data_IF_383690316609
#
_entry.id   IF_383690316609
#
_cell.length_a   1.000
_cell.length_b   1.000
_cell.length_c   1.000
_cell.angle_alpha   90.00
_cell.angle_beta   90.00
_cell.angle_gamma   90.00
#
_symmetry.space_group_name_H-M   'P 1'
#
loop_
_entity.id
_entity.type
_entity.pdbx_description
1 polymer ?
#
# COMPACT_ATOMS: atom_id res chain seq x y z
N UNK A 1 -9.32 -7.66 -11.52
CA UNK A 1 -8.10 -8.11 -10.63
C UNK A 1 -7.79 -6.94 -9.55
N UNK A 2 -6.92 -6.35 -9.99
CA UNK A 2 -6.87 -4.34 -9.05
C UNK A 2 -8.24 -4.60 -8.40
N UNK A 3 -9.03 -4.22 -8.70
CA UNK A 3 -10.23 -4.25 -7.68
C UNK A 3 -10.40 -4.65 -6.66
N UNK A 4 -10.98 -6.12 -6.71
CA UNK A 4 -11.12 -6.45 -6.21
C UNK A 4 -9.92 -7.11 -4.68
N UNK A 5 -8.81 -7.06 -4.93
CA UNK A 5 -7.60 -6.86 -4.17
C UNK A 5 -7.97 -5.45 -3.05
N UNK A 6 -8.52 -4.03 -3.99
CA UNK A 6 -8.92 -3.28 -2.95
C UNK A 6 -9.57 -3.23 -2.49
N UNK A 7 -10.54 -3.99 -2.87
CA UNK A 7 -12.13 -4.14 -2.03
C UNK A 7 -11.58 -5.20 -0.76
N UNK A 8 -11.04 -6.07 -0.90
CA UNK A 8 -10.51 -6.46 0.36
C UNK A 8 -9.10 -6.05 1.21
N UNK A 9 -8.76 -5.12 0.51
CA UNK A 9 -7.98 -4.46 1.78
C UNK A 9 -8.15 -3.97 2.26
N UNK A 10 -9.47 -2.77 1.75
CA UNK A 10 -10.57 -2.18 2.70
C UNK A 10 -11.43 -3.02 3.49
N UNK A 11 -12.05 -3.89 3.31
CA UNK A 11 -12.66 -5.07 3.75
C UNK A 11 -11.82 -5.46 5.57
N UNK A 12 -10.33 -5.47 5.17
CA UNK A 12 -9.64 -5.90 6.22
C UNK A 12 -9.03 -4.61 7.16
N UNK A 13 -9.31 -3.48 6.36
CA UNK A 13 -9.20 -2.09 7.58
C UNK A 13 -10.40 -2.10 8.37
N UNK A 14 -11.59 -2.14 7.97
CA UNK A 14 -12.87 -2.42 8.34
C UNK A 14 -12.87 -3.19 9.34
N UNK A 15 -12.55 -4.53 9.03
CA UNK A 15 -12.93 -5.48 10.06
C UNK A 15 -11.53 -5.34 11.17
N UNK A 16 -10.67 -5.27 11.10
CA UNK A 16 -9.69 -4.39 11.84
C UNK A 16 -10.15 -3.63 12.41
N UNK A 17 -10.68 -2.21 12.35
CA UNK A 17 -11.24 -1.01 13.13
C UNK A 17 -12.48 -1.38 13.86
N UNK A 18 -13.37 -2.07 13.62
CA UNK A 18 -14.60 -2.30 13.88
C UNK A 18 -14.29 -3.40 15.24
N UNK A 19 -13.55 -4.88 14.59
CA UNK A 19 -13.17 -5.99 15.62
C UNK A 19 -12.29 -5.72 16.68
N UNK A 20 -10.85 -5.06 16.64
CA UNK A 20 -9.72 -5.46 17.01
C UNK A 20 -10.00 -5.03 18.62
N UNK A 21 -11.09 -4.19 18.65
CA UNK A 21 -10.91 -3.68 20.61
C UNK A 21 -11.31 -4.60 21.13
N UNK A 22 -12.62 -5.20 20.32
CA UNK A 22 -13.37 -6.70 21.18
C UNK A 22 -13.09 -7.89 21.12
N UNK A 23 -11.69 -8.15 20.09
CA UNK A 23 -11.39 -9.68 20.51
C UNK A 23 -10.26 -10.14 21.36
N UNK A 24 -10.32 -10.96 22.01
CA UNK A 24 -9.34 -11.50 23.28
C UNK A 24 -7.95 -11.31 21.96
N UNK A 25 -7.27 -11.29 23.35
CA UNK A 25 -5.46 -11.13 22.92
C UNK A 25 -5.33 -12.34 21.83
N UNK A 26 -5.55 -13.28 21.74
CA UNK A 26 -5.06 -14.23 20.69
C UNK A 26 -6.16 -13.73 19.65
N UNK A 27 -6.96 -13.55 19.58
CA UNK A 27 -7.91 -12.59 18.68
C UNK A 27 -7.24 -11.47 17.90
N UNK A 28 -6.86 -10.55 18.60
CA UNK A 28 -5.63 -9.25 18.34
C UNK A 28 -4.38 -9.92 17.53
N UNK A 29 -4.05 -10.88 18.05
CA UNK A 29 -2.82 -11.49 17.61
C UNK A 29 -2.81 -11.99 15.99
N UNK A 30 -4.21 -12.71 16.02
CA UNK A 30 -4.17 -12.94 14.57
C UNK A 30 -4.65 -11.94 13.15
N UNK A 31 -5.09 -11.32 14.35
CA UNK A 31 -5.82 -10.23 13.26
C UNK A 31 -4.48 -9.49 13.00
N UNK A 32 -3.52 -8.78 13.71
CA UNK A 32 -1.93 -8.23 13.50
C UNK A 32 -1.43 -9.27 12.49
N UNK A 33 -1.63 -10.42 12.03
CA UNK A 33 -1.08 -11.35 11.44
C UNK A 33 -1.49 -11.59 10.34
N UNK A 34 -3.18 -11.18 10.16
CA UNK A 34 -3.70 -11.53 8.95
C UNK A 34 -3.58 -9.87 7.91
N UNK A 35 -3.61 -8.89 8.72
CA UNK A 35 -2.86 -7.68 7.81
C UNK A 35 -1.93 -7.00 7.54
N UNK A 36 -0.85 -7.59 8.11
CA UNK A 36 0.36 -7.95 8.03
C UNK A 36 0.96 -8.39 7.16
N UNK A 37 -0.01 -9.85 6.91
CA UNK A 37 0.24 -10.84 5.64
C UNK A 37 -0.36 -10.61 4.33
N UNK A 38 -1.41 -9.75 4.13
CA UNK A 38 -1.92 -8.82 3.23
C UNK A 38 -1.41 -7.70 2.78
N UNK A 39 -0.51 -7.00 3.77
CA UNK A 39 -0.06 -5.25 3.34
C UNK A 39 1.72 -5.87 2.62
N UNK A 40 1.85 -6.99 2.97
CA UNK A 40 3.53 -7.96 3.12
C UNK A 40 3.33 -8.36 1.45
N UNK A 41 1.96 -9.03 1.32
CA UNK A 41 2.26 -9.68 -0.21
C UNK A 41 1.39 -8.56 -1.19
N UNK A 42 1.21 -7.09 -0.95
CA UNK A 42 0.60 -6.21 -2.10
C UNK A 42 1.19 -5.32 -1.92
N UNK A 43 0.70 -4.36 -0.65
CA UNK A 43 1.56 -2.81 -0.66
C UNK A 43 3.11 -3.06 -0.58
N UNK A 44 3.86 -3.78 -0.02
CA UNK A 44 5.19 -4.27 -0.14
C UNK A 44 5.50 -3.96 -1.84
N UNK A 45 5.10 -5.09 -2.42
CA UNK A 45 5.21 -5.22 -3.63
C UNK A 45 4.71 -4.53 -4.59
N UNK A 46 4.10 -3.42 -4.51
CA UNK A 46 3.53 -2.61 -5.13
C UNK A 46 4.65 -1.49 -5.02
N UNK A 47 4.69 -1.70 -3.52
CA UNK A 47 5.59 -0.25 -3.03
C UNK A 47 7.53 -0.23 -3.92
N UNK A 48 7.99 -1.17 -4.58
CA UNK A 48 8.84 -1.58 -5.07
C UNK A 48 8.96 -1.45 -6.74
N UNK A 49 7.47 -1.79 -6.69
CA UNK A 49 7.13 -1.78 -8.53
C UNK A 49 6.86 -0.47 -9.07
N UNK A 50 6.29 0.06 -8.33
CA UNK A 50 6.16 1.62 -8.16
C UNK A 50 7.18 2.46 -9.20
N UNK A 51 8.18 2.70 -8.14
CA UNK A 51 9.59 3.55 -8.76
C UNK A 51 9.96 2.83 -10.21
N UNK A 52 9.86 1.03 -10.30
CA UNK A 52 10.50 0.69 -11.55
C UNK A 52 9.61 0.88 -12.40
N UNK A 53 8.49 0.85 -12.25
CA UNK A 53 7.74 1.75 -13.63
C UNK A 53 7.79 2.80 -13.92
N UNK A 54 8.19 3.75 -12.56
CA UNK A 54 8.64 5.45 -12.70
C UNK A 54 9.63 5.49 -13.64
N UNK A 55 10.82 4.40 -13.87
CA UNK A 55 12.70 4.35 -14.49
C UNK A 55 11.96 3.83 -15.94
N UNK A 56 10.74 2.74 -15.89
CA UNK A 56 10.58 2.15 -17.32
C UNK A 56 9.83 3.71 -18.29
N UNK A 57 9.40 3.99 -18.01
CA UNK A 57 8.49 5.49 -18.39
C UNK A 57 9.60 6.45 -18.74
N UNK A 58 10.74 6.43 -18.24
CA UNK A 58 12.04 7.24 -18.93
C UNK A 58 12.44 7.20 -20.29
N UNK A 59 12.36 5.51 -20.17
CA UNK A 59 13.11 5.15 -21.73
C UNK A 59 12.23 5.68 -23.24
N UNK A 60 11.13 5.82 -22.80
CA UNK A 60 10.24 6.13 -24.10
C UNK A 60 10.13 7.90 -23.66
N UNK A 61 10.68 8.18 -25.14
CA UNK A 61 11.04 10.18 -25.51
C UNK A 61 10.26 10.87 -25.40
N UNK A 62 10.05 11.90 -24.26
CA UNK A 62 9.44 13.59 -23.92
C UNK A 62 10.26 14.39 -23.52
N UNK A 63 11.32 14.37 -23.50
CA UNK A 63 12.01 15.11 -22.64
C UNK A 63 11.54 16.49 -21.82
N UNK A 64 11.27 16.90 -22.07
CA UNK A 64 11.16 18.63 -20.65
C UNK A 64 9.56 18.54 -20.23
N UNK A 65 8.54 17.96 -20.87
CA UNK A 65 7.02 17.51 -20.21
C UNK A 65 7.51 15.92 -19.57
N UNK A 66 8.32 15.41 -19.46
CA UNK A 66 8.71 14.39 -18.97
C UNK A 66 8.97 14.18 -17.48
N UNK A 67 10.22 15.11 -17.77
CA UNK A 67 10.81 15.69 -17.02
C UNK A 67 10.70 15.98 -15.28
N UNK A 68 9.48 17.50 -15.35
CA UNK A 68 8.77 17.53 -14.40
C UNK A 68 8.01 16.64 -13.61
N UNK A 69 7.11 16.00 -14.71
CA UNK A 69 6.26 14.64 -14.17
C UNK A 69 6.62 13.79 -13.45
N UNK A 70 7.78 13.27 -14.05
CA UNK A 70 9.00 12.23 -13.15
C UNK A 70 9.12 12.61 -12.03
N UNK A 71 9.79 13.90 -11.91
CA UNK A 71 10.36 14.19 -10.44
C UNK A 71 8.74 13.91 -9.80
N UNK A 72 8.16 14.82 -9.86
CA UNK A 72 6.83 14.35 -9.44
C UNK A 72 6.33 12.91 -9.06
N UNK A 73 6.17 11.88 -9.72
CA UNK A 73 6.13 10.65 -9.96
C UNK A 73 7.15 9.71 -8.63
N UNK A 74 8.55 9.97 -8.88
CA UNK A 74 9.12 9.06 -8.02
C UNK A 74 9.27 9.78 -6.74
N UNK A 75 9.15 11.28 -6.47
CA UNK A 75 8.33 11.60 -5.07
C UNK A 75 7.39 10.92 -4.48
N UNK A 76 6.09 11.33 -5.40
CA UNK A 76 4.95 10.68 -5.05
C UNK A 76 4.92 8.26 -4.74
N UNK A 77 6.23 7.57 -5.25
CA UNK A 77 6.47 6.82 -4.61
C UNK A 77 7.07 6.21 -3.56
N UNK A 78 8.20 7.22 -3.45
CA UNK A 78 9.22 7.52 -1.93
C UNK A 78 8.58 7.67 -1.09
N UNK A 79 7.41 8.67 -1.25
CA UNK A 79 5.99 8.88 -0.29
C UNK A 79 5.64 7.83 -0.02
N UNK A 80 5.34 6.64 -0.42
CA UNK A 80 4.10 5.87 -0.84
C UNK A 80 5.04 4.81 0.60
N UNK A 81 6.48 4.47 -0.43
CA UNK A 81 7.25 3.69 0.10
C UNK A 81 7.58 4.01 1.46
N UNK A 82 7.62 5.30 2.03
CA UNK A 82 8.51 5.96 3.17
C UNK A 82 7.22 5.63 4.39
N UNK A 83 5.58 5.49 3.70
CA UNK A 83 4.08 5.82 4.74
C UNK A 83 4.28 4.44 4.59
N UNK A 84 4.33 3.17 4.15
CA UNK A 84 4.44 2.03 3.94
C UNK A 84 5.59 1.18 5.30
N UNK A 85 6.84 1.85 5.17
CA UNK A 85 7.96 1.51 6.18
C UNK A 85 6.67 2.15 7.78
N UNK A 86 6.64 3.43 7.75
CA UNK A 86 5.92 4.04 8.88
C UNK A 86 4.54 3.05 9.45
N UNK A 87 3.87 2.47 8.38
CA UNK A 87 2.89 1.58 9.12
C UNK A 87 3.33 0.43 9.60
N UNK A 88 4.29 0.00 8.90
CA UNK A 88 4.52 -1.17 9.89
C UNK A 88 5.44 -1.04 11.00
N UNK A 89 6.28 0.24 11.09
CA UNK A 89 6.57 0.53 12.48
C UNK A 89 5.29 1.09 13.51
N UNK A 90 4.43 1.36 13.07
CA UNK A 90 3.25 1.07 13.63
C UNK A 90 2.82 0.31 14.69
N UNK A 91 2.69 -0.95 13.21
CA UNK A 91 2.04 -1.90 13.24
C UNK A 91 2.60 -3.27 15.12
N UNK A 92 4.57 -2.50 14.57
CA UNK A 92 5.06 -3.58 15.39
C UNK A 92 5.34 -2.30 16.76
N UNK A 93 4.92 -1.87 16.93
CA UNK A 93 4.44 -1.30 18.35
C UNK A 93 3.27 -1.21 18.91
N UNK A 94 2.24 -1.52 17.99
CA UNK A 94 1.07 -2.27 18.46
C UNK A 94 0.85 -3.52 18.50
N UNK A 95 1.87 -4.69 18.32
CA UNK A 95 2.13 -5.85 18.49
C UNK A 95 2.36 -5.85 19.94
N UNK A 96 3.51 -5.46 20.20
CA UNK A 96 4.04 -5.00 21.29
C UNK A 96 3.35 -4.85 22.59
N UNK A 97 2.23 -3.72 22.35
CA UNK A 97 0.89 -3.35 23.30
C UNK A 97 0.15 -4.37 23.56
N UNK A 98 -0.38 -5.30 22.43
CA UNK A 98 -1.00 -6.15 22.81
C UNK A 98 -0.03 -7.32 23.15
N UNK A 99 0.97 -7.11 23.22
CA UNK A 99 1.70 -8.29 24.33
C UNK A 99 2.04 -8.06 25.32
N UNK A 100 1.85 -6.38 25.82
CA UNK A 100 2.33 -5.94 27.47
C UNK A 100 1.23 -5.82 27.93
N UNK A 101 -0.11 -5.81 26.95
CA UNK A 101 -1.30 -5.45 28.19
C UNK A 101 -1.60 -3.65 27.83
N UNK A 102 -0.78 -3.01 27.34
CA UNK A 102 -0.97 -1.35 26.53
C UNK A 102 -2.28 -1.01 26.55
N UNK A 103 -2.66 0.36 26.35
CA UNK A 103 -3.48 0.85 25.66
C UNK A 103 -3.10 1.00 23.89
N UNK A 104 -4.12 -0.02 23.26
CA UNK A 104 -3.73 -0.41 21.48
C UNK A 104 -4.73 0.76 20.83
N UNK A 105 -5.71 0.88 21.10
CA UNK A 105 -6.64 1.69 19.89
C UNK A 105 -5.97 3.10 19.52
N UNK A 106 -5.12 4.29 20.07
CA UNK A 106 -4.65 4.97 19.56
C UNK A 106 -3.92 4.72 17.92
N UNK A 107 -2.88 3.15 18.24
CA UNK A 107 -2.04 2.71 17.81
C UNK A 107 -2.35 1.92 16.57
N UNK A 108 -3.59 1.24 16.53
CA UNK A 108 -4.64 0.70 15.65
C UNK A 108 -5.23 1.46 14.58
N UNK A 109 -5.64 2.85 14.94
CA UNK A 109 -6.21 3.98 14.09
C UNK A 109 -5.22 4.77 13.16
N UNK A 110 -4.19 4.70 13.91
CA UNK A 110 -2.81 5.30 13.15
C UNK A 110 -2.29 4.13 11.94
N UNK A 111 -2.25 3.16 12.35
CA UNK A 111 -1.79 2.11 11.81
C UNK A 111 -2.59 2.06 10.21
N UNK A 112 -3.76 2.03 10.27
CA UNK A 112 -4.99 1.96 9.64
C UNK A 112 -5.38 3.11 8.56
N UNK A 113 -5.15 4.37 9.16
CA UNK A 113 -4.85 5.44 8.63
C UNK A 113 -3.63 5.83 7.72
N UNK A 114 -2.35 5.35 8.20
CA UNK A 114 -1.03 5.67 7.12
C UNK A 114 -1.12 4.33 6.46
N UNK A 115 -1.80 2.95 6.37
CA UNK A 115 -1.89 1.79 5.70
C UNK A 115 -2.89 2.53 4.17
N UNK A 116 -4.21 3.46 4.78
CA UNK A 116 -5.31 3.93 3.95
C UNK A 116 -4.75 5.00 2.96
N UNK A 117 -3.58 5.84 3.55
CA UNK A 117 -3.04 6.61 2.62
C UNK A 117 -1.88 6.21 1.70
N UNK A 118 -1.24 4.75 1.72
CA UNK A 118 -0.78 3.95 0.96
C UNK A 118 -1.32 3.53 -0.08
N UNK A 119 -2.56 2.76 0.18
CA UNK A 119 -3.40 2.26 -0.83
C UNK A 119 -3.96 3.40 -1.73
N UNK A 120 -4.51 4.94 -1.18
CA UNK A 120 -5.03 6.17 -2.27
C UNK A 120 -3.76 6.04 -3.27
N UNK A 121 -2.57 6.10 -3.07
CA UNK A 121 -0.96 5.97 -3.42
C UNK A 121 -1.01 5.24 -4.47
N UNK A 122 -0.92 4.43 -4.05
CA UNK A 122 -0.87 2.54 -5.19
C UNK A 122 -2.30 2.98 -6.21
N UNK A 123 -3.28 3.20 -5.52
CA UNK A 123 -4.52 2.95 -7.05
C UNK A 123 -4.25 4.52 -7.75
N UNK A 124 -3.72 5.80 -6.83
CA UNK A 124 -3.50 6.57 -7.78
C UNK A 124 -2.65 6.71 -8.96
N UNK A 125 -1.69 5.88 -8.49
CA UNK A 125 -0.61 5.47 -9.80
C UNK A 125 -0.76 4.85 -10.48
N UNK A 126 -1.43 3.87 -10.15
CA UNK A 126 -1.82 2.63 -11.67
C UNK A 126 -3.17 3.81 -12.45
N UNK A 127 -3.57 4.78 -11.80
CA UNK A 127 -4.79 5.45 -12.99
C UNK A 127 -4.09 6.33 -13.59
N UNK A 128 -2.83 6.88 -12.87
CA UNK A 128 -1.70 7.54 -13.65
C UNK A 128 -1.29 6.87 -14.89
N UNK A 129 -1.20 5.19 -14.82
CA UNK A 129 -0.68 4.86 -15.95
C UNK A 129 -1.43 4.62 -16.90
N UNK A 130 -2.69 4.03 -16.20
CA UNK A 130 -3.65 3.60 -17.36
C UNK A 130 -4.11 4.77 -17.99
N UNK A 131 -3.90 5.77 -17.91
CA UNK A 131 -4.63 7.22 -18.46
C UNK A 131 -3.51 7.45 -19.29
N UNK A 132 -2.30 7.17 -19.13
CA UNK A 132 -1.12 7.60 -19.64
C UNK A 132 -0.73 6.54 -20.83
N UNK A 133 -1.10 5.40 -20.77
CA UNK A 133 -1.12 4.16 -21.87
C UNK A 133 -2.21 3.94 -22.00
N UNK A 134 -3.00 3.52 -22.15
CA UNK A 134 -4.29 3.44 -21.98
C UNK A 134 -4.40 2.00 -21.48
N UNK A 135 -6.06 1.35 -21.08
CA UNK A 135 -6.06 0.35 -20.26
C UNK A 135 -5.31 -0.85 -20.87
N UNK A 136 -5.31 -1.37 -22.27
CA UNK A 136 -5.19 -2.49 -22.74
C UNK A 136 -3.60 -2.52 -22.83
N UNK A 137 -2.84 -1.76 -23.12
CA UNK A 137 -1.88 -1.66 -23.08
C UNK A 137 -0.77 -1.76 -21.65
N UNK A 138 -1.53 -1.46 -20.73
CA UNK A 138 -1.17 -1.46 -18.84
C UNK A 138 -1.34 -2.35 -18.63
N UNK A 139 -2.65 -3.42 -19.03
CA UNK A 139 -2.62 -4.40 -18.63
C UNK A 139 -1.64 -5.44 -18.89
N UNK A 140 -1.12 -5.27 -20.24
CA UNK A 140 -0.60 -6.43 -20.50
C UNK A 140 1.00 -5.84 -20.43
N UNK A 141 1.43 -4.85 -20.18
CA UNK A 141 3.00 -4.65 -19.41
C UNK A 141 2.45 -5.31 -17.73
N UNK A 142 1.40 -4.97 -17.08
CA UNK A 142 1.42 -5.48 -16.03
C UNK A 142 1.44 -7.16 -15.90
N UNK A 143 0.93 -7.68 -16.87
CA UNK A 143 0.79 -9.05 -17.00
C UNK A 143 2.07 -9.61 -17.33
N UNK A 144 2.77 -8.92 -18.29
CA UNK A 144 4.02 -9.78 -19.02
C UNK A 144 4.87 -9.48 -17.94
N UNK A 145 5.10 -9.01 -16.77
CA UNK A 145 5.83 -8.83 -15.88
C UNK A 145 5.25 -9.78 -14.37
N UNK A 146 4.47 -10.13 -14.57
CA UNK A 146 3.66 -11.23 -13.56
C UNK A 146 4.22 -12.80 -13.68
N UNK A 147 4.57 -13.18 -15.01
CA UNK A 147 4.69 -14.06 -16.09
C UNK A 147 5.85 -14.67 -15.58
#
# INVERSE_FOLDING_TARGET
>A
MALLWLGAAIYLDFTFLSGFNKATTEGKKTMIVRIRSLSDRTEMIASFFLPLVGVLMIIDRTFWLKVGVMHGKILLALIAIGLYHASRGVLKKLEAAVVEGNPTEGLQKRYVMFRMIVLIFLVSTVAMIVSYKGVISTFFLISSWLG
#
